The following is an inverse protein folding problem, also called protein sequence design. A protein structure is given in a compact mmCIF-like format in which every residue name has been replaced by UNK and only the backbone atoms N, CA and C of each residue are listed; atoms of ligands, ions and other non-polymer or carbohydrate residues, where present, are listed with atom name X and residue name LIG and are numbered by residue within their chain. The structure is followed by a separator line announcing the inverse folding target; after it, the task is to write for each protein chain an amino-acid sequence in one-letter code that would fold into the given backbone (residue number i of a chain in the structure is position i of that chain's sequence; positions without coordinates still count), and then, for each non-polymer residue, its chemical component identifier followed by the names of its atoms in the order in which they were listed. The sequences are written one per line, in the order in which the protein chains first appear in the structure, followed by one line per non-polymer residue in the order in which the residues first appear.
data_IF_748072097597
#
_entry.id   IF_748072097597
#
_cell.length_a   1.000
_cell.length_b   1.000
_cell.length_c   1.000
_cell.angle_alpha   90.00
_cell.angle_beta   90.00
_cell.angle_gamma   90.00
#
_symmetry.space_group_name_H-M   'P 1'
#
loop_
_entity.id
_entity.type
_entity.pdbx_description
1 polymer ?
#
# COMPACT_ATOMS: atom_id res chain seq x y z
N UNK A 1 4.16 -7.59 -8.44
CA UNK A 1 5.33 -7.49 -7.36
C UNK A 1 3.77 -7.41 -6.37
N UNK A 2 2.92 -7.97 -5.97
CA UNK A 2 2.13 -8.01 -4.76
C UNK A 2 1.89 -8.20 -3.19
N UNK A 3 3.14 -7.83 -3.36
CA UNK A 3 3.65 -7.46 -1.67
C UNK A 3 3.30 -6.34 -1.26
N UNK A 4 2.39 -5.99 0.06
CA UNK A 4 1.85 -4.89 0.12
C UNK A 4 3.14 -4.09 1.19
N UNK A 5 3.53 -3.41 0.05
CA UNK A 5 4.54 -2.17 0.43
C UNK A 5 3.76 -1.04 1.96
N UNK A 6 2.88 -1.30 2.19
CA UNK A 6 2.15 -0.58 3.45
C UNK A 6 3.13 0.11 4.47
N UNK A 7 3.04 1.36 4.79
CA UNK A 7 3.95 1.90 5.74
C UNK A 7 4.16 1.13 6.89
N UNK A 8 3.34 0.42 7.66
CA UNK A 8 3.42 -0.49 8.37
C UNK A 8 4.09 -1.73 8.57
N UNK A 9 4.70 -2.28 7.07
CA UNK A 9 5.19 -3.04 7.01
C UNK A 9 6.84 -2.91 6.55
N UNK A 10 6.88 -1.84 6.38
CA UNK A 10 7.95 -0.91 6.25
C UNK A 10 8.82 -1.08 7.39
N UNK A 11 8.01 -0.24 8.47
CA UNK A 11 8.18 -0.50 10.10
C UNK A 11 8.62 -1.68 10.58
N UNK A 12 7.97 -3.15 10.09
CA UNK A 12 8.48 -3.86 10.52
C UNK A 12 9.71 -4.67 10.24
N UNK A 13 10.32 -3.82 9.54
CA UNK A 13 11.77 -4.39 9.30
C UNK A 13 12.67 -3.41 10.13
N UNK A 14 12.63 -2.35 10.96
CA UNK A 14 13.33 -2.13 11.54
C UNK A 14 13.69 -2.40 12.58
N UNK A 15 13.37 -3.37 13.75
CA UNK A 15 13.61 -4.19 14.36
C UNK A 15 14.57 -5.79 13.95
N UNK A 16 14.67 -6.03 12.43
CA UNK A 16 15.37 -7.24 11.89
C UNK A 16 16.81 -6.04 11.94
N UNK A 17 16.87 -4.29 10.97
CA UNK A 17 17.63 -3.87 10.84
C UNK A 17 18.74 -3.35 11.90
N UNK A 18 18.00 -3.01 13.10
CA UNK A 18 18.37 -2.60 14.27
C UNK A 18 18.48 -3.28 15.45
N UNK A 19 19.34 -3.67 16.13
CA UNK A 19 19.32 -4.54 17.32
C UNK A 19 18.86 -4.23 18.46
N UNK A 20 18.93 -2.85 18.63
CA UNK A 20 18.37 -1.80 19.19
C UNK A 20 16.59 -1.59 19.80
N UNK A 21 16.20 -2.10 18.46
CA UNK A 21 14.91 -1.91 18.33
C UNK A 21 14.05 -3.20 19.05
N UNK A 22 14.81 -4.54 19.36
CA UNK A 22 14.65 -6.09 19.82
C UNK A 22 14.09 -5.60 21.38
N UNK A 23 12.88 -6.07 21.65
CA UNK A 23 12.41 -5.91 22.73
C UNK A 23 13.25 -7.71 22.76
N UNK A 24 14.58 -8.14 23.49
CA UNK A 24 14.43 -9.19 24.42
C UNK A 24 14.06 -9.66 25.51
N UNK A 25 13.33 -10.64 25.60
CA UNK A 25 13.58 -12.05 26.55
C UNK A 25 14.89 -12.04 26.26
N UNK A 26 15.92 -11.56 27.14
CA UNK A 26 16.81 -12.57 27.17
C UNK A 26 17.59 -12.37 28.23
N UNK A 27 17.86 -13.71 29.06
CA UNK A 27 18.03 -13.22 30.57
C UNK A 27 19.36 -13.11 30.38
N UNK A 28 20.10 -12.07 30.91
CA UNK A 28 21.54 -11.86 30.72
C UNK A 28 22.25 -10.17 30.75
N UNK A 29 21.84 -9.09 31.73
CA UNK A 29 22.96 -7.86 31.44
C UNK A 29 22.68 -7.21 30.72
N UNK A 30 22.46 -5.58 31.64
CA UNK A 30 22.49 -4.11 31.35
C UNK A 30 21.11 -3.88 30.07
N UNK A 31 20.16 -3.94 30.82
CA UNK A 31 19.08 -2.78 30.51
C UNK A 31 19.78 -1.34 29.99
N UNK A 32 19.96 -1.19 28.67
CA UNK A 32 20.22 0.25 28.46
C UNK A 32 18.63 0.56 28.31
N UNK A 33 18.31 1.83 29.55
CA UNK A 33 16.43 2.19 29.47
C UNK A 33 16.08 3.01 28.00
N UNK A 34 17.02 3.08 26.77
CA UNK A 34 17.00 3.90 25.49
C UNK A 34 16.40 2.76 24.69
N UNK A 35 16.09 1.34 24.80
CA UNK A 35 15.72 0.38 24.20
C UNK A 35 14.28 0.18 24.20
N UNK A 36 13.97 0.62 25.52
CA UNK A 36 12.17 0.09 25.66
C UNK A 36 11.45 1.20 25.05
N UNK A 37 12.16 2.91 25.18
CA UNK A 37 11.54 3.65 24.75
C UNK A 37 11.42 3.99 22.98
N UNK A 38 12.67 3.11 22.28
CA UNK A 38 12.62 3.16 20.93
C UNK A 38 11.50 1.79 20.50
N UNK A 39 11.91 0.99 21.47
CA UNK A 39 10.81 -0.25 20.82
C UNK A 39 9.10 0.57 20.96
N UNK A 40 8.76 1.18 21.95
CA UNK A 40 7.78 1.56 22.68
C UNK A 40 7.22 2.75 21.59
N UNK A 41 8.00 3.60 21.15
CA UNK A 41 8.21 4.34 20.52
C UNK A 41 7.59 3.75 18.32
N UNK A 42 8.12 3.11 18.23
CA UNK A 42 8.39 2.17 17.28
C UNK A 42 6.95 1.24 17.05
N UNK A 43 6.54 1.27 18.16
CA UNK A 43 5.38 0.15 18.61
C UNK A 43 3.98 1.23 18.25
N UNK A 44 4.30 2.19 18.72
CA UNK A 44 3.00 3.39 18.74
C UNK A 44 3.11 3.91 17.46
N UNK A 45 4.21 4.17 16.39
CA UNK A 45 4.29 4.57 15.28
C UNK A 45 3.55 3.62 14.07
N UNK A 46 3.45 2.39 14.56
CA UNK A 46 3.13 1.21 13.67
C UNK A 46 1.53 1.46 13.61
N UNK A 47 1.53 1.40 15.05
CA UNK A 47 -0.21 1.62 15.41
C UNK A 47 -0.90 2.76 14.92
N UNK A 48 0.02 4.04 14.49
CA UNK A 48 -0.84 4.77 14.44
C UNK A 48 -0.80 5.29 12.71
N UNK A 49 0.37 4.61 12.20
CA UNK A 49 0.32 4.26 10.50
C UNK A 49 -1.03 2.96 10.23
N UNK A 50 -1.16 2.31 10.58
CA UNK A 50 -2.30 0.80 10.67
C UNK A 50 -3.51 1.41 10.43
N UNK A 51 -4.02 2.27 11.74
CA UNK A 51 -4.86 2.85 11.59
C UNK A 51 -5.35 4.12 10.83
N UNK A 52 -4.45 4.77 9.99
CA UNK A 52 -4.66 5.54 8.93
C UNK A 52 -4.43 4.87 7.78
N UNK A 53 -3.78 3.74 7.49
CA UNK A 53 -4.07 2.63 6.67
C UNK A 53 -5.70 2.55 6.29
N UNK A 54 -5.74 1.61 7.57
CA UNK A 54 -7.54 1.30 7.62
C UNK A 54 -8.55 2.03 6.91
N UNK A 55 -8.41 3.67 7.92
CA UNK A 55 -9.23 4.16 7.53
C UNK A 55 -9.18 4.65 5.74
N UNK A 56 -8.26 5.19 5.63
CA UNK A 56 -7.73 4.80 3.69
C UNK A 56 -8.24 3.87 2.54
N UNK A 57 -7.94 2.62 3.50
CA UNK A 57 -8.87 1.42 2.80
C UNK A 57 -10.29 1.77 2.43
N UNK A 58 -11.03 2.05 4.25
CA UNK A 58 -12.56 2.69 3.99
C UNK A 58 -12.52 3.45 2.96
N UNK A 59 -12.17 4.28 2.60
CA UNK A 59 -12.36 5.34 2.03
C UNK A 59 -11.89 4.60 0.08
N UNK A 60 -11.16 4.28 0.23
CA UNK A 60 -11.01 3.64 -1.31
C UNK A 60 -12.22 2.91 -2.07
N UNK A 61 -12.14 1.75 -0.51
CA UNK A 61 -13.17 0.84 -0.69
C UNK A 61 -15.02 1.65 -1.05
N UNK A 62 -14.92 2.49 -0.81
CA UNK A 62 -16.18 3.54 -0.64
C UNK A 62 -16.21 4.15 -2.19
N UNK A 63 -15.05 4.68 -2.85
CA UNK A 63 -14.75 4.79 -3.90
C UNK A 63 -15.00 4.45 -4.84
N UNK A 64 -14.36 2.61 -5.19
CA UNK A 64 -14.59 1.28 -5.83
C UNK A 64 -16.01 1.49 -5.94
N UNK A 65 -17.19 1.17 -4.68
CA UNK A 65 -18.06 0.97 -4.70
C UNK A 65 -18.57 1.93 -5.38
N UNK A 66 -18.82 3.00 -5.13
CA UNK A 66 -18.96 4.07 -5.85
C UNK A 66 -18.99 4.20 -7.47
N UNK A 67 -17.88 3.84 -7.32
CA UNK A 67 -17.57 3.38 -8.94
C UNK A 67 -17.89 2.69 -10.09
N UNK A 68 -18.15 1.67 -9.24
CA UNK A 68 -18.91 0.00 -9.42
C UNK A 68 -20.41 0.53 -9.78
N UNK A 69 -21.32 1.39 -8.79
CA UNK A 69 -22.72 1.30 -8.85
C UNK A 69 -22.60 2.33 -10.39
N UNK A 70 -21.40 3.75 -10.46
CA UNK A 70 -21.55 4.44 -11.39
C UNK A 70 -21.85 3.50 -13.55
N UNK A 71 -20.60 2.87 -13.31
CA UNK A 71 -20.33 2.10 -14.51
C UNK A 71 -21.67 0.81 -14.45
N UNK A 72 -22.13 0.57 -13.67
CA UNK A 72 -23.40 -0.58 -13.52
C UNK A 72 -24.81 0.01 -14.66
N UNK A 73 -24.68 1.40 -13.89
CA UNK A 73 -26.32 2.20 -13.95
C UNK A 73 -25.60 2.55 -15.83
N UNK A 74 -24.53 3.29 -16.31
CA UNK A 74 -23.70 3.72 -17.31
C UNK A 74 -23.99 2.73 -18.50
N UNK A 75 -23.73 1.59 -18.57
CA UNK A 75 -23.16 0.34 -19.13
C UNK A 75 -23.93 0.72 -20.39
N UNK A 76 -25.24 0.60 -20.72
CA UNK A 76 -25.62 0.89 -22.07
C UNK A 76 -25.71 2.39 -22.77
N UNK A 77 -24.88 2.89 -22.02
CA UNK A 77 -24.77 4.23 -23.06
C UNK A 77 -23.53 4.10 -24.27
N UNK A 78 -23.62 4.82 -25.00
CA UNK A 78 -22.27 5.39 -25.92
C UNK A 78 -21.27 6.38 -24.89
N UNK A 79 -20.42 5.63 -25.34
CA UNK A 79 -19.66 6.40 -24.36
C UNK A 79 -18.97 5.86 -23.19
N UNK A 80 -19.40 4.33 -22.78
CA UNK A 80 -19.39 4.10 -21.22
C UNK A 80 -17.55 3.12 -21.76
N UNK A 81 -17.09 2.88 -22.64
CA UNK A 81 -15.57 2.86 -22.18
C UNK A 81 -14.74 4.18 -21.73
N UNK A 82 -15.42 5.38 -22.43
CA UNK A 82 -14.41 6.55 -22.35
C UNK A 82 -14.79 7.02 -20.65
N UNK A 83 -16.09 7.11 -20.08
CA UNK A 83 -16.05 7.23 -18.75
C UNK A 83 -15.56 6.00 -17.80
N UNK A 84 -15.28 4.72 -18.20
CA UNK A 84 -14.74 4.07 -17.65
C UNK A 84 -12.81 3.93 -17.56
N UNK A 85 -12.37 4.38 -18.71
CA UNK A 85 -11.11 5.23 -18.38
C UNK A 85 -10.66 6.40 -18.03
N UNK A 86 -11.56 7.53 -18.25
CA UNK A 86 -11.31 8.65 -17.10
C UNK A 86 -11.05 8.50 -15.68
N UNK A 87 -12.39 7.59 -15.50
CA UNK A 87 -12.71 6.90 -13.56
C UNK A 87 -11.35 6.26 -13.66
N UNK A 88 -10.91 4.81 -14.19
CA UNK A 88 -9.66 4.53 -13.64
C UNK A 88 -8.10 5.49 -13.67
N UNK A 89 -8.26 6.39 -14.73
CA UNK A 89 -7.12 7.54 -14.61
C UNK A 89 -7.51 8.44 -13.07
N UNK A 90 -8.62 8.84 -12.48
CA UNK A 90 -9.37 9.28 -11.05
C UNK A 90 -8.09 8.05 -9.60
N UNK A 91 -9.08 7.04 -10.02
CA UNK A 91 -8.26 5.93 -9.39
C UNK A 91 -6.70 5.96 -9.32
N UNK A 92 -6.18 6.03 -10.10
CA UNK A 92 -4.44 5.97 -10.50
C UNK A 92 -3.91 7.09 -9.89
N UNK A 93 -4.85 8.44 -9.81
CA UNK A 93 -3.96 9.46 -9.49
C UNK A 93 -4.73 9.85 -8.29
N UNK A 94 -5.64 9.00 -7.26
CA UNK A 94 -5.89 8.97 -5.98
C UNK A 94 -5.00 7.87 -5.42
N UNK A 95 -4.75 6.69 -5.87
CA UNK A 95 -3.48 6.10 -5.36
C UNK A 95 -2.21 6.67 -5.12
N UNK A 96 -1.41 7.06 -6.10
CA UNK A 96 -0.19 7.82 -6.28
C UNK A 96 -0.20 8.65 -5.38
N UNK A 97 -1.77 9.85 -5.23
CA UNK A 97 -1.32 10.65 -3.84
C UNK A 97 -1.61 9.97 -1.97
N UNK A 98 -1.94 8.68 -2.37
CA UNK A 98 -2.22 8.14 -0.71
C UNK A 98 -1.36 7.35 -0.64
N UNK A 99 -0.30 7.07 -1.87
CA UNK A 99 1.24 6.36 -1.62
C UNK A 99 2.05 7.77 -1.44
N UNK A 100 2.14 8.62 -1.65
CA UNK A 100 2.97 9.85 -1.49
C UNK A 100 2.55 10.46 0.29
N UNK A 101 1.32 10.24 0.51
CA UNK A 101 0.69 10.26 2.38
C UNK A 101 0.99 9.17 2.74
N UNK A 102 1.15 8.14 2.59
CA UNK A 102 2.17 6.70 3.41
C UNK A 102 3.25 6.77 3.07
N UNK A 103 4.23 7.59 2.49
CA UNK A 103 5.79 7.62 2.05
C UNK A 103 6.21 8.48 3.36
N UNK A 104 5.50 10.40 3.03
CA UNK A 104 5.63 10.33 4.04
C UNK A 104 5.16 10.47 5.70
N UNK A 105 4.64 9.30 6.22
CA UNK A 105 4.21 9.01 7.64
C UNK A 105 5.45 7.89 7.78
N UNK A 106 6.07 7.26 7.09
CA UNK A 106 7.02 6.49 7.02
C UNK A 106 8.07 7.42 7.19
N UNK A 107 8.33 8.32 6.51
CA UNK A 107 9.46 9.44 6.83
C UNK A 107 9.67 10.13 8.12
N UNK A 108 8.38 9.96 8.61
CA UNK A 108 8.18 11.11 10.04
C UNK A 108 7.86 9.76 11.07
N UNK A 109 7.37 8.94 10.79
CA UNK A 109 8.05 7.12 12.00
C UNK A 109 9.61 7.34 12.20
N UNK A 110 10.47 6.69 10.98
CA UNK A 110 11.45 6.50 10.88
C UNK A 110 12.79 7.83 11.81
N UNK A 111 11.92 8.91 11.61
CA UNK A 111 12.82 10.37 12.56
C UNK A 111 12.61 10.38 14.00
N UNK A 112 11.32 9.72 14.45
CA UNK A 112 10.48 9.70 15.58
C UNK A 112 11.31 8.63 16.14
N UNK A 113 12.04 7.33 15.90
CA UNK A 113 12.30 6.19 16.73
C UNK A 113 13.55 6.43 16.23
N UNK A 114 14.29 6.44 14.97
CA UNK A 114 15.62 6.19 15.07
C UNK A 114 16.44 7.50 14.80
N UNK A 115 17.79 7.50 15.21
CA UNK A 115 19.28 8.79 15.33
C UNK A 115 18.75 9.28 13.98
N UNK A 116 19.01 10.74 13.99
CA UNK A 116 19.28 11.34 12.31
C UNK A 116 19.71 10.92 11.39
N UNK A 117 21.00 10.06 11.72
CA UNK A 117 21.86 9.21 11.05
C UNK A 117 21.69 7.55 10.46
N UNK A 118 20.83 6.97 11.38
CA UNK A 118 20.42 5.72 10.75
C UNK A 118 18.77 6.09 10.01
N UNK A 119 17.79 6.81 10.29
CA UNK A 119 17.07 7.28 9.99
C UNK A 119 17.35 7.89 8.43
N UNK A 120 18.66 8.51 8.21
CA UNK A 120 19.19 8.79 6.64
C UNK A 120 19.77 7.80 5.84
N UNK A 121 20.46 6.71 6.75
CA UNK A 121 20.99 5.66 5.79
C UNK A 121 19.88 4.61 5.59
N UNK A 122 18.34 4.51 6.59
CA UNK A 122 17.31 3.87 6.11
C UNK A 122 16.35 3.97 4.99
N UNK A 123 16.14 5.39 5.06
CA UNK A 123 15.41 5.67 4.18
C UNK A 123 16.07 5.94 2.81
N UNK A 124 17.07 5.95 2.68
CA UNK A 124 18.15 6.05 1.19
C UNK A 124 17.84 4.66 0.54
N UNK A 125 18.16 3.45 1.85
CA UNK A 125 17.92 2.19 1.22
C UNK A 125 16.40 2.31 0.70
N UNK A 126 15.54 2.73 1.46
CA UNK A 126 14.40 1.77 1.02
C UNK A 126 14.08 2.73 -0.48
N UNK A 127 15.11 3.87 -0.42
CA UNK A 127 14.27 4.47 -1.61
C UNK A 127 15.04 4.03 -2.66
N UNK A 128 16.19 3.22 -2.74
CA UNK A 128 17.03 2.75 -3.56
C UNK A 128 16.46 0.91 -4.35
N UNK A 129 15.83 0.16 -3.03
CA UNK A 129 15.00 -0.74 -3.20
C UNK A 129 14.14 0.17 -4.02
N UNK A 130 12.63 0.94 -3.52
CA UNK A 130 11.44 1.19 -4.56
C UNK A 130 12.43 1.58 -5.99
N UNK A 131 13.47 2.23 -5.80
CA UNK A 131 13.69 3.05 -7.58
C UNK A 131 14.31 1.35 -8.18
N UNK A 132 14.70 0.59 -7.72
CA UNK A 132 15.34 -0.96 -8.12
C UNK A 132 13.42 -1.61 -8.64
N UNK A 133 13.11 -1.35 -7.83
CA UNK A 133 11.76 -1.98 -8.42
C UNK A 133 10.50 -1.49 -9.36
N UNK A 134 10.64 0.13 -9.37
CA UNK A 134 10.28 0.76 -10.14
C UNK A 134 10.71 0.34 -11.74
N UNK A 135 12.00 0.51 -11.75
CA UNK A 135 12.72 -0.23 -13.14
C UNK A 135 12.66 -1.20 -13.48
N UNK A 136 12.23 -2.12 -12.65
CA UNK A 136 11.83 -3.46 -13.08
C UNK A 136 10.49 -3.20 -13.56
N UNK A 137 9.89 -3.12 -12.82
CA UNK A 137 8.32 -2.61 -13.24
C UNK A 137 8.11 -2.16 -14.54
N UNK A 138 8.70 -0.99 -14.36
CA UNK A 138 8.97 -0.60 -16.06
C UNK A 138 9.46 -1.48 -17.25
N UNK A 139 10.45 -1.70 -16.96
CA UNK A 139 10.86 -3.17 -18.02
C UNK A 139 10.43 -3.92 -17.97
N UNK A 140 9.65 -4.31 -16.79
CA UNK A 140 8.18 -5.87 -17.17
C UNK A 140 7.35 -4.91 -18.09
N UNK A 141 6.87 -3.99 -17.91
CA UNK A 141 5.84 -3.26 -18.63
C UNK A 141 6.01 -3.46 -20.32
N UNK A 142 7.03 -3.04 -20.44
CA UNK A 142 7.61 -2.83 -21.57
C UNK A 142 7.83 -4.01 -22.11
N UNK A 143 8.08 -5.42 -21.64
CA UNK A 143 8.15 -6.06 -22.64
C UNK A 143 6.78 -7.36 -22.34
N UNK A 144 6.06 -6.92 -21.76
CA UNK A 144 4.38 -8.01 -21.62
C UNK A 144 3.84 -6.82 -22.38
N UNK A 145 3.78 -5.75 -23.04
CA UNK A 145 3.19 -5.07 -23.46
C UNK A 145 1.81 -4.69 -23.28
N UNK A 146 0.97 -3.92 -23.64
CA UNK A 146 -0.42 -3.60 -22.99
C UNK A 146 -1.42 -4.23 -22.29
N UNK A 147 -1.26 -5.29 -21.63
CA UNK A 147 -2.51 -6.26 -21.26
C UNK A 147 -4.02 -6.11 -21.33
N UNK A 148 -4.13 -6.66 -23.01
CA UNK A 148 -5.05 -7.09 -23.14
C UNK A 148 -6.01 -7.89 -22.45
N UNK A 149 -7.46 -7.70 -22.07
CA UNK A 149 -8.42 -9.00 -20.92
C UNK A 149 -8.91 -9.35 -22.36
N UNK A 150 -9.04 -10.41 -23.04
CA UNK A 150 -9.83 -10.80 -23.71
C UNK A 150 -11.52 -10.62 -23.36
N UNK A 151 -11.83 -10.21 -24.36
CA UNK A 151 -13.71 -10.21 -24.19
C UNK A 151 -14.75 -11.02 -23.64
N UNK A 152 -13.67 -12.58 -23.55
CA UNK A 152 -14.87 -13.83 -23.59
C UNK A 152 -14.31 -13.85 -21.80
N UNK A 153 -13.22 -13.31 -21.52
CA UNK A 153 -12.75 -13.46 -19.75
C UNK A 153 -13.12 -12.16 -19.03
N UNK A 154 -13.69 -10.97 -19.84
CA UNK A 154 -14.32 -10.25 -19.11
C UNK A 154 -15.67 -10.31 -19.10
N UNK A 155 -16.56 -11.01 -19.96
CA UNK A 155 -17.81 -11.52 -19.84
C UNK A 155 -18.26 -12.53 -19.26
N UNK A 156 -17.01 -13.96 -19.10
CA UNK A 156 -17.12 -14.63 -17.81
C UNK A 156 -17.20 -14.03 -16.46
N UNK A 157 -16.04 -13.10 -16.01
CA UNK A 157 -16.33 -12.57 -14.47
C UNK A 157 -17.25 -11.77 -14.71
N UNK A 158 -18.02 -11.32 -15.60
CA UNK A 158 -19.25 -11.12 -15.71
C UNK A 158 -20.43 -11.59 -15.36
N UNK A 159 -20.27 -12.48 -15.76
CA UNK A 159 -21.63 -13.62 -15.44
C UNK A 159 -21.25 -14.22 -14.08
N UNK A 160 -19.68 -14.67 -13.51
CA UNK A 160 -19.56 -14.99 -12.11
C UNK A 160 -20.16 -13.92 -10.86
N UNK A 161 -20.03 -12.95 -11.51
CA UNK A 161 -20.63 -11.99 -10.28
C UNK A 161 -21.59 -11.26 -10.36
N UNK A 162 -22.72 -11.79 -11.24
CA UNK A 162 -24.13 -11.36 -11.39
C UNK A 162 -24.95 -12.91 -10.75
N UNK A 163 -23.92 -14.12 -10.66
CA UNK A 163 -24.67 -15.17 -10.06
C UNK A 163 -24.13 -15.09 -8.41
N UNK A 164 -23.04 -14.68 -8.05
CA UNK A 164 -22.41 -14.39 -6.83
C UNK A 164 -23.47 -13.04 -5.93
N UNK A 165 -24.18 -12.16 -7.00
CA UNK A 165 -25.34 -11.26 -6.52
C UNK A 165 -26.61 -11.68 -6.44
N UNK A 166 -27.36 -12.80 -7.18
CA UNK A 166 -28.11 -13.63 -7.12
C UNK A 166 -28.15 -14.69 -6.25
N UNK A 167 -27.44 -15.57 -5.61
CA UNK A 167 -27.25 -16.10 -4.47
C UNK A 167 -26.97 -15.48 -2.86
N UNK A 168 -27.34 -13.95 -2.87
CA UNK A 168 -27.24 -13.09 -1.49
C UNK A 168 -28.20 -13.26 -0.80
N UNK A 169 -29.48 -13.64 -1.64
CA UNK A 169 -31.30 -13.68 -1.12
C UNK A 169 -31.54 -15.07 -0.69
#
# INVERSE_FOLDING_TARGET
LGGDLRPSCILALLPALFPSLRTGESEGDLFLPSNERQSQALSAARRRLQAREAALDGEVAEYQSTYAMKLACEKTKEGFAETAAEEVCKMARAARRADKLRWRAVEAAVKEVLTPAQAKEFLKAVENVSGKAGRHGARWQARAGPLSVPAEAFERMRTNARAAADDAW
#
